data_IF_822632109799
#
_entry.id   IF_822632109799
#
_cell.length_a   1.000
_cell.length_b   1.000
_cell.length_c   1.000
_cell.angle_alpha   90.00
_cell.angle_beta   90.00
_cell.angle_gamma   90.00
#
_symmetry.space_group_name_H-M   'P 1'
#
loop_
_entity.id
_entity.type
_entity.pdbx_description
1 polymer ?
#
# COMPACT_ATOMS: atom_id res chain seq x y z
N UNK A 1 2.89 13.14 20.11
CA UNK A 1 3.28 13.42 18.23
C UNK A 1 4.04 12.14 18.25
N UNK A 2 4.41 11.60 16.62
CA UNK A 2 5.30 10.53 16.20
C UNK A 2 6.64 11.60 16.27
N UNK A 3 7.85 10.30 16.77
CA UNK A 3 9.46 11.20 16.50
C UNK A 3 9.67 11.43 15.21
N UNK A 4 10.89 12.73 14.78
CA UNK A 4 10.81 12.54 13.64
C UNK A 4 11.45 11.46 13.05
N UNK A 5 12.36 11.06 13.66
CA UNK A 5 12.49 9.30 13.19
C UNK A 5 12.14 8.50 12.36
N UNK A 6 10.72 8.85 12.99
CA UNK A 6 9.63 7.58 12.51
C UNK A 6 8.82 7.98 11.67
N UNK A 7 8.68 8.97 11.37
CA UNK A 7 8.05 10.01 9.84
C UNK A 7 9.62 9.87 8.89
N UNK A 8 10.32 10.08 8.81
CA UNK A 8 11.74 9.60 8.08
C UNK A 8 11.64 8.25 7.49
N UNK A 9 11.46 7.33 8.33
CA UNK A 9 11.31 5.67 8.47
C UNK A 9 10.11 5.49 7.11
N UNK A 10 9.09 5.88 7.92
CA UNK A 10 7.44 5.91 7.25
C UNK A 10 7.58 6.41 5.64
N UNK A 11 8.53 7.43 5.90
CA UNK A 11 8.32 8.31 4.02
C UNK A 11 9.11 7.39 2.88
N UNK A 12 10.44 6.60 3.43
CA UNK A 12 11.10 5.98 3.05
C UNK A 12 10.19 4.29 2.10
N UNK A 13 9.83 3.84 3.42
CA UNK A 13 8.72 2.35 2.84
C UNK A 13 7.36 3.40 2.13
N UNK A 14 7.53 4.09 1.74
CA UNK A 14 6.05 4.47 1.02
C UNK A 14 6.99 5.00 -0.28
N UNK A 15 7.62 5.60 -0.39
CA UNK A 15 8.11 6.22 -1.45
C UNK A 15 8.99 4.23 -2.46
N UNK A 16 9.67 3.55 -1.08
CA UNK A 16 9.85 1.92 -1.88
C UNK A 16 8.89 1.54 -2.32
N UNK A 17 7.51 1.18 -1.91
CA UNK A 17 6.80 1.10 -1.93
C UNK A 17 6.19 1.65 -3.37
N UNK A 18 5.81 2.90 -3.84
CA UNK A 18 5.17 3.38 -4.74
C UNK A 18 6.47 2.88 -6.43
N UNK A 19 7.91 2.80 -5.94
CA UNK A 19 8.67 2.61 -7.21
C UNK A 19 8.75 1.04 -7.28
N UNK A 20 8.71 0.52 -6.21
CA UNK A 20 9.52 -1.23 -6.34
C UNK A 20 8.06 -2.11 -6.53
N UNK A 21 6.58 -1.97 -6.48
CA UNK A 21 5.85 -2.51 -6.51
C UNK A 21 5.66 -2.89 -7.78
N UNK A 22 5.94 -4.00 -7.81
CA UNK A 22 5.08 -4.79 -9.51
C UNK A 22 3.24 -4.31 -9.74
N UNK A 23 3.37 -4.38 -11.39
CA UNK A 23 1.39 -4.29 -10.96
C UNK A 23 1.02 -5.31 -10.99
N UNK A 24 1.11 -6.67 -11.14
CA UNK A 24 0.10 -8.01 -11.00
C UNK A 24 -0.27 -7.79 -9.51
N UNK A 25 1.62 -7.70 -8.78
CA UNK A 25 1.08 -7.48 -7.23
C UNK A 25 0.17 -6.32 -6.31
N UNK A 26 0.24 -5.30 -7.30
CA UNK A 26 -0.33 -4.17 -6.81
C UNK A 26 -1.87 -4.28 -7.07
N UNK A 27 -2.42 -4.73 -8.05
CA UNK A 27 -4.11 -5.66 -8.65
C UNK A 27 -4.29 -6.20 -7.37
N UNK A 28 -3.60 -7.66 -7.03
CA UNK A 28 -3.72 -8.53 -5.99
C UNK A 28 -3.80 -8.00 -4.67
N UNK A 29 -3.22 -6.66 -4.45
CA UNK A 29 -3.02 -6.14 -3.30
C UNK A 29 -4.44 -5.27 -3.06
N UNK A 30 -4.95 -4.95 -4.22
CA UNK A 30 -6.12 -3.52 -4.63
C UNK A 30 -7.42 -5.13 -4.07
N UNK A 31 -7.01 -6.20 -4.95
CA UNK A 31 -8.41 -7.09 -4.44
C UNK A 31 -8.23 -7.79 -3.04
N UNK A 32 -7.01 -8.14 -2.30
CA UNK A 32 -7.25 -8.59 -1.22
C UNK A 32 -7.69 -7.16 -0.34
N UNK A 33 -7.22 -6.31 -0.05
CA UNK A 33 -8.04 -4.46 0.32
C UNK A 33 -9.11 -4.89 0.14
N UNK A 34 -10.27 -4.91 -0.58
CA UNK A 34 -11.04 -5.08 -1.07
C UNK A 34 -12.15 -6.00 -0.27
N UNK A 35 -11.50 -7.08 -0.88
CA UNK A 35 -12.42 -8.26 0.04
C UNK A 35 -12.43 -7.78 1.85
N UNK A 36 -11.28 -7.35 2.18
CA UNK A 36 -11.03 -7.07 3.66
C UNK A 36 -12.00 -5.70 3.71
N UNK A 37 -12.79 -4.98 3.12
CA UNK A 37 -13.53 -3.84 3.00
C UNK A 37 -12.31 -2.56 3.54
N UNK A 38 -11.15 -2.64 3.32
CA UNK A 38 -10.32 -1.67 3.41
C UNK A 38 -10.42 -0.46 2.27
N UNK A 39 -10.94 -1.00 1.55
CA UNK A 39 -10.62 0.24 0.39
C UNK A 39 -12.68 -0.35 -0.13
N UNK A 40 -13.16 0.72 -1.03
CA UNK A 40 -14.33 0.42 -1.31
C UNK A 40 -14.17 0.24 -2.70
N UNK A 41 -15.49 -0.47 -3.57
CA UNK A 41 -15.40 -0.95 -5.20
C UNK A 41 -14.90 0.68 -5.64
N UNK A 42 -15.29 1.50 -5.52
CA UNK A 42 -14.74 3.02 -6.63
C UNK A 42 -13.82 3.02 -6.23
N UNK A 43 -13.28 3.13 -4.91
CA UNK A 43 -11.79 3.65 -4.96
C UNK A 43 -10.77 2.35 -5.74
N UNK A 44 -10.99 1.01 -5.77
CA UNK A 44 -10.00 0.26 -6.06
C UNK A 44 -10.02 0.44 -7.54
N UNK A 45 -11.67 0.33 -8.42
CA UNK A 45 -11.55 1.10 -9.74
C UNK A 45 -11.60 2.51 -10.01
N UNK A 46 -11.19 2.97 -9.24
CA UNK A 46 -10.55 4.82 -9.44
C UNK A 46 -8.65 4.35 -9.38
N UNK A 47 -8.28 3.22 -8.53
CA UNK A 47 -7.18 3.24 -8.53
C UNK A 47 -6.64 2.54 -9.40
N UNK A 48 -7.36 1.81 -10.05
CA UNK A 48 -6.89 0.76 -11.39
C UNK A 48 -7.48 1.71 -12.91
N UNK A 49 -7.70 2.78 -12.69
CA UNK A 49 -8.23 3.68 -13.78
C UNK A 49 -6.87 4.65 -14.15
N UNK A 50 -5.72 4.97 -12.85
CA UNK A 50 -4.76 5.11 -13.30
C UNK A 50 -4.14 4.35 -14.02
N UNK A 51 -3.20 5.48 -14.65
CA UNK A 51 -2.23 5.10 -16.00
C UNK A 51 -1.28 4.41 -16.25
N UNK A 52 -0.43 5.00 -14.83
CA UNK A 52 0.66 4.96 -14.59
C UNK A 52 0.98 4.39 -13.19
N UNK A 53 2.16 3.37 -13.11
CA UNK A 53 1.84 2.29 -11.94
C UNK A 53 2.20 3.06 -10.65
N UNK A 54 3.09 4.32 -10.97
CA UNK A 54 3.57 5.17 -9.64
C UNK A 54 1.86 5.70 -8.94
N UNK A 55 1.85 5.92 -10.07
CA UNK A 55 0.41 6.62 -9.59
C UNK A 55 -1.14 5.83 -9.04
N UNK A 56 -1.26 4.30 -9.44
CA UNK A 56 -1.81 3.62 -8.77
C UNK A 56 -1.47 3.36 -7.20
N UNK A 57 -0.26 2.75 -7.07
CA UNK A 57 0.70 2.90 -6.30
C UNK A 57 0.12 3.88 -5.03
N UNK A 58 0.61 5.09 -5.66
CA UNK A 58 0.04 6.60 -4.70
C UNK A 58 -1.12 6.56 -3.97
N UNK A 59 -2.32 6.37 -4.89
CA UNK A 59 -3.33 6.13 -4.97
C UNK A 59 -4.42 5.04 -3.75
N UNK A 60 -3.31 3.86 -3.46
CA UNK A 60 -3.42 2.96 -2.42
C UNK A 60 -3.11 3.80 -1.13
N UNK A 61 -1.85 4.47 -0.95
CA UNK A 61 -1.38 4.91 -0.33
C UNK A 61 -2.22 5.62 0.67
N UNK A 62 -2.89 6.71 -0.36
CA UNK A 62 -3.83 7.55 0.42
C UNK A 62 -4.80 7.14 0.97
N UNK A 63 -5.98 6.16 -0.07
CA UNK A 63 -6.74 5.54 0.87
C UNK A 63 -6.58 4.71 2.01
N UNK A 64 -5.71 4.03 2.48
CA UNK A 64 -5.32 3.51 3.73
C UNK A 64 -5.05 4.21 4.79
N UNK A 65 -4.47 5.75 4.58
CA UNK A 65 -4.10 6.36 5.71
C UNK A 65 -5.07 7.37 5.40
N UNK A 66 -5.86 7.51 5.14
CA UNK A 66 -7.68 7.84 5.04
C UNK A 66 -8.78 7.15 6.26
N UNK A 67 -8.25 5.76 5.93
CA UNK A 67 -8.96 4.89 6.21
C UNK A 67 -8.30 4.69 8.01
N UNK A 68 -7.09 4.87 8.44
CA UNK A 68 -6.46 4.90 9.70
C UNK A 68 -5.29 3.87 9.36
N UNK A 69 -5.24 3.64 10.81
CA UNK A 69 -3.82 2.88 11.49
C UNK A 69 -4.21 1.40 11.40
N UNK A 70 -5.90 1.00 11.25
CA UNK A 70 -6.04 -0.41 10.84
C UNK A 70 -6.02 -0.72 9.77
N UNK A 71 -6.47 0.13 8.38
CA UNK A 71 -6.16 0.03 7.24
C UNK A 71 -4.75 0.00 6.54
N UNK A 72 -3.89 1.10 6.94
CA UNK A 72 -2.26 0.75 6.66
C UNK A 72 -1.81 -0.44 7.50
N UNK A 73 -2.18 -1.12 8.54
CA UNK A 73 -1.58 -2.79 9.05
C UNK A 73 -2.29 -3.41 7.84
N UNK A 74 -3.10 -3.91 7.65
CA UNK A 74 -4.15 -4.42 7.09
C UNK A 74 -3.23 -4.49 5.58
N UNK A 75 -2.91 -3.07 5.14
CA UNK A 75 -2.58 -3.15 3.63
C UNK A 75 -0.77 -3.95 3.81
N UNK A 76 -0.19 -3.58 5.31
CA UNK A 76 1.41 -4.19 5.11
C UNK A 76 1.42 -5.74 5.58
N UNK A 77 0.34 -6.53 6.17
CA UNK A 77 -0.09 -7.87 6.19
C UNK A 77 -0.44 -8.30 5.08
N UNK A 78 -1.28 -7.58 4.25
CA UNK A 78 -2.04 -8.44 3.04
C UNK A 78 -0.45 -8.53 1.75
N UNK A 79 0.32 -7.15 2.22
CA UNK A 79 1.76 -7.10 1.34
C UNK A 79 2.81 -8.34 1.35
N UNK A 80 2.71 -8.34 2.72
CA UNK A 80 3.62 -9.20 3.35
C UNK A 80 3.26 -10.79 2.58
N UNK A 81 1.88 -11.16 2.91
CA UNK A 81 1.41 -12.09 2.00
C UNK A 81 1.54 -12.76 0.61
N UNK A 82 1.62 -11.57 0.34
CA UNK A 82 1.47 -11.42 -1.90
C UNK A 82 2.89 -11.56 -2.29
N UNK A 83 4.01 -10.92 -1.29
CA UNK A 83 5.11 -10.76 -1.82
C UNK A 83 6.15 -10.49 -0.49
N UNK A 84 6.58 -11.27 -0.07
CA UNK A 84 7.37 -11.64 1.23
C UNK A 84 8.35 -11.00 0.72
N UNK A 85 9.51 -11.37 0.18
CA UNK A 85 10.55 -10.87 -0.62
C UNK A 85 10.44 -9.02 -0.77
N UNK A 86 9.49 -8.70 -1.23
CA UNK A 86 9.11 -7.20 -1.45
C UNK A 86 9.25 -6.60 -0.53
N UNK A 87 8.31 -7.51 0.73
CA UNK A 87 7.91 -6.66 2.43
C UNK A 87 9.42 -6.97 2.94
N UNK A 88 10.13 -7.81 2.83
CA UNK A 88 11.26 -7.85 3.59
C UNK A 88 12.26 -6.87 3.14
N UNK A 89 12.39 -6.47 1.42
CA UNK A 89 13.43 -5.11 0.91
C UNK A 89 12.58 -3.98 2.05
N UNK A 90 11.41 -3.45 1.88
CA UNK A 90 10.84 -2.63 2.66
C UNK A 90 11.19 -2.49 4.16
N UNK A 91 11.95 -3.80 4.56
CA UNK A 91 12.02 -3.28 5.88
C UNK A 91 10.48 -3.65 6.86
N UNK A 92 9.81 -4.25 6.43
CA UNK A 92 8.15 -4.34 7.03
C UNK A 92 7.99 -5.20 7.81
N UNK A 93 8.92 -6.51 7.54
CA UNK A 93 9.42 -7.63 8.28
C UNK A 93 9.59 -7.42 9.33
#
# INVERSE_FOLDING_TARGET
>A
SPSPLYRKHRLRIWIGFISGISEPVLKSLLDKLLEKNVVQDYERDAALAEKEKGDKARFVIIIVRKNGHAASSEMIESLCDLDPFFSEHLGLM
#
